data_IF_975842884145
#
_entry.id   IF_975842884145
#
_cell.length_a   1.000
_cell.length_b   1.000
_cell.length_c   1.000
_cell.angle_alpha   90.00
_cell.angle_beta   90.00
_cell.angle_gamma   90.00
#
_symmetry.space_group_name_H-M   'P 1'
#
loop_
_entity.id
_entity.type
_entity.pdbx_description
1 polymer ?
#
# COMPACT_ATOMS: atom_id res chain seq x y z
N UNK A 1 -3.22 -17.33 7.37
CA UNK A 1 -4.75 -17.60 7.38
C UNK A 1 -4.99 -16.61 8.71
N UNK A 2 -6.68 -16.26 8.67
CA UNK A 2 -7.09 -15.60 9.69
C UNK A 2 -7.81 -16.27 10.60
N UNK A 3 -7.94 -16.14 12.03
CA UNK A 3 -8.20 -16.83 12.97
C UNK A 3 -10.16 -16.81 13.10
N UNK A 4 -11.09 -17.45 13.56
CA UNK A 4 -12.44 -17.18 13.56
C UNK A 4 -13.08 -15.92 14.22
N UNK A 5 -12.00 -15.66 15.08
CA UNK A 5 -12.46 -14.42 15.86
C UNK A 5 -12.20 -13.11 14.91
N UNK A 6 -11.53 -13.49 13.56
CA UNK A 6 -11.36 -12.03 12.90
C UNK A 6 -9.68 -11.51 12.52
N UNK A 7 -8.84 -11.94 13.88
CA UNK A 7 -7.44 -11.38 13.67
C UNK A 7 -6.82 -12.23 12.36
N UNK A 8 -6.02 -11.80 12.11
CA UNK A 8 -4.69 -12.65 11.30
C UNK A 8 -4.20 -13.49 12.29
N UNK A 9 -4.11 -14.89 12.19
CA UNK A 9 -3.72 -16.01 12.88
C UNK A 9 -1.78 -15.85 12.65
N UNK A 10 -1.94 -15.27 11.20
CA UNK A 10 -0.41 -15.88 10.26
C UNK A 10 -0.14 -14.66 8.99
N UNK A 11 0.64 -13.63 8.98
CA UNK A 11 1.38 -12.91 8.04
C UNK A 11 3.00 -13.63 7.17
N UNK A 12 2.60 -14.10 6.09
CA UNK A 12 3.82 -13.75 4.96
C UNK A 12 3.41 -12.66 4.08
N UNK A 13 4.71 -12.26 4.19
CA UNK A 13 4.98 -10.62 3.40
C UNK A 13 6.25 -10.92 2.98
N UNK A 14 7.11 -10.82 1.52
CA UNK A 14 7.96 -9.94 0.95
C UNK A 14 7.63 -8.70 0.47
N UNK A 15 9.15 -8.10 0.48
CA UNK A 15 8.53 -6.71 0.20
C UNK A 15 9.91 -6.33 -0.75
N UNK A 16 10.45 -5.73 -1.57
CA UNK A 16 11.66 -5.68 -2.20
C UNK A 16 11.57 -4.02 -2.44
N UNK A 17 12.72 -3.63 -1.95
CA UNK A 17 12.98 -1.97 -2.31
C UNK A 17 13.21 -1.74 -3.87
N UNK A 18 13.19 -0.42 -4.34
CA UNK A 18 13.40 -0.15 -5.82
C UNK A 18 13.65 1.36 -5.49
N UNK A 19 15.09 2.18 -5.96
CA UNK A 19 15.39 3.18 -5.77
C UNK A 19 14.64 4.19 -6.99
N UNK A 20 14.20 4.96 -6.84
CA UNK A 20 13.55 5.99 -7.14
C UNK A 20 13.74 7.62 -7.32
N UNK A 21 13.09 8.14 -7.92
CA UNK A 21 13.68 10.05 -8.13
C UNK A 21 12.44 10.49 -7.09
N UNK A 22 12.52 11.73 -6.60
CA UNK A 22 12.01 12.32 -5.57
C UNK A 22 10.41 12.98 -6.72
N UNK A 23 11.50 12.65 -7.92
CA UNK A 23 9.54 12.89 -8.93
C UNK A 23 8.91 11.82 -9.45
N UNK A 24 9.47 10.50 -9.10
CA UNK A 24 8.66 9.33 -9.57
C UNK A 24 7.51 8.84 -8.66
N UNK A 25 7.64 9.67 -7.13
CA UNK A 25 6.54 9.35 -6.11
C UNK A 25 5.17 9.67 -6.71
N UNK A 26 4.58 8.24 -6.81
CA UNK A 26 3.28 8.49 -7.07
C UNK A 26 1.87 8.63 -5.46
N UNK A 27 2.46 8.73 -4.84
CA UNK A 27 1.44 9.03 -3.61
C UNK A 27 1.87 10.35 -3.05
N UNK A 28 1.05 11.23 -3.21
CA UNK A 28 0.64 12.90 -2.72
C UNK A 28 -0.30 13.29 -1.90
N UNK A 29 -0.14 12.82 -0.38
CA UNK A 29 -1.13 13.01 0.39
C UNK A 29 -0.82 13.33 1.92
N UNK A 30 -1.45 14.30 2.82
CA UNK A 30 -0.48 14.28 3.76
C UNK A 30 -0.22 13.01 5.06
N UNK A 31 0.58 12.85 5.70
CA UNK A 31 0.48 11.00 6.76
C UNK A 31 -1.17 11.27 7.12
N UNK A 32 -1.61 9.81 6.98
CA UNK A 32 -2.65 9.75 7.65
C UNK A 32 -3.17 8.63 6.30
N UNK A 33 -5.04 8.55 6.63
CA UNK A 33 -5.67 7.64 5.72
C UNK A 33 -5.39 8.41 4.46
N UNK A 34 -5.18 7.41 3.64
CA UNK A 34 -5.78 7.85 1.85
C UNK A 34 -6.68 8.06 1.44
N UNK A 35 -6.80 9.13 0.52
CA UNK A 35 -7.64 9.92 0.36
C UNK A 35 -8.98 8.73 -0.55
N UNK A 36 -10.32 8.78 -0.34
CA UNK A 36 -11.15 8.03 -1.15
C UNK A 36 -11.08 8.49 -2.61
N UNK A 37 -11.21 9.65 -3.01
CA UNK A 37 -10.98 9.67 -4.47
C UNK A 37 -9.12 9.34 -5.10
N UNK A 38 -8.42 9.49 -4.33
CA UNK A 38 -7.02 9.32 -5.10
C UNK A 38 -7.04 7.52 -5.36
N UNK A 39 -6.51 7.58 -6.70
CA UNK A 39 -6.28 6.33 -7.27
C UNK A 39 -5.70 4.87 -6.89
N UNK A 40 -6.29 3.74 -6.91
CA UNK A 40 -5.43 2.92 -6.24
C UNK A 40 -4.67 2.21 -7.23
N UNK A 41 -4.07 1.36 -6.67
CA UNK A 41 -2.21 0.83 -7.66
C UNK A 41 -2.68 0.42 -8.90
N UNK A 42 -4.19 -0.61 -9.08
CA UNK A 42 -4.18 -0.74 -10.39
C UNK A 42 -4.17 0.29 -11.81
N UNK A 43 -5.02 1.76 -10.79
CA UNK A 43 -5.18 2.67 -11.63
C UNK A 43 -3.78 3.99 -12.31
N UNK A 44 -3.00 3.04 -10.95
CA UNK A 44 -1.49 3.86 -11.10
C UNK A 44 -0.54 3.33 -12.25
N UNK A 45 -0.68 1.59 -12.48
CA UNK A 45 -0.15 1.30 -13.35
C UNK A 45 1.21 0.56 -12.64
N UNK A 46 1.08 0.35 -11.30
CA UNK A 46 1.86 -0.52 -10.48
C UNK A 46 1.49 -2.43 -10.62
#
# INVERSE_FOLDING_TARGET
MFAPSGHMAERHASINDVAISPQDRLFHWPQGPRPADHPGLGTLGL
#
